data_IF_381895323553
#
_entry.id   IF_381895323553
#
_cell.length_a   1.000
_cell.length_b   1.000
_cell.length_c   1.000
_cell.angle_alpha   90.00
_cell.angle_beta   90.00
_cell.angle_gamma   90.00
#
_symmetry.space_group_name_H-M   'P 1'
#
loop_
_entity.id
_entity.type
_entity.pdbx_description
1 polymer ?
#
# COMPACT_ATOMS: atom_id res chain seq x y z
N UNK A 1 33.22 20.69 42.66
CA UNK A 1 33.43 20.07 41.60
C UNK A 1 32.02 18.74 41.39
N UNK A 2 32.14 18.12 42.31
CA UNK A 2 30.65 16.91 41.98
C UNK A 2 29.24 17.50 40.89
N UNK A 3 29.09 18.68 41.78
CA UNK A 3 27.67 19.73 41.10
C UNK A 3 28.08 19.86 39.63
N UNK A 4 29.41 20.73 39.36
CA UNK A 4 29.90 20.83 37.79
C UNK A 4 29.53 19.35 36.81
N UNK A 5 29.81 18.31 37.16
CA UNK A 5 30.06 17.16 36.39
C UNK A 5 29.04 16.57 36.37
N UNK A 6 28.05 16.80 36.97
CA UNK A 6 26.48 16.27 37.07
C UNK A 6 25.90 16.86 35.75
N UNK A 7 26.49 18.60 35.86
CA UNK A 7 25.58 19.18 34.87
C UNK A 7 26.20 18.97 33.67
N UNK A 8 27.25 18.88 33.39
CA UNK A 8 28.11 18.78 32.41
C UNK A 8 27.39 17.32 31.46
N UNK A 9 27.61 16.55 32.56
CA UNK A 9 27.07 14.73 32.35
C UNK A 9 25.17 14.84 31.74
N UNK A 10 24.43 16.13 32.38
CA UNK A 10 23.04 15.77 31.61
C UNK A 10 23.03 16.73 30.52
N UNK A 11 23.86 17.82 29.67
CA UNK A 11 24.21 18.20 28.65
C UNK A 11 24.21 17.20 27.46
N UNK A 12 25.57 16.85 27.94
CA UNK A 12 26.08 15.73 26.71
C UNK A 12 24.40 14.87 26.19
N UNK A 13 23.72 14.03 27.57
CA UNK A 13 22.59 13.27 27.59
C UNK A 13 21.24 14.43 26.41
N UNK A 14 21.08 15.85 26.44
CA UNK A 14 19.99 16.37 25.87
C UNK A 14 20.43 16.14 24.21
N UNK A 15 22.05 16.95 24.56
CA UNK A 15 22.60 16.71 23.14
C UNK A 15 22.48 16.30 22.52
N UNK A 16 22.75 14.46 22.79
CA UNK A 16 22.83 13.48 22.40
C UNK A 16 21.51 13.06 21.84
N UNK A 17 20.05 12.97 23.07
CA UNK A 17 18.34 13.32 22.32
C UNK A 17 18.76 13.56 21.29
N UNK A 18 18.68 15.04 20.91
CA UNK A 18 18.38 15.62 19.96
C UNK A 18 19.05 14.93 18.46
N UNK A 19 20.57 14.76 18.50
CA UNK A 19 21.21 14.05 17.43
C UNK A 19 20.67 13.00 17.53
N UNK A 20 20.07 12.34 17.91
CA UNK A 20 19.41 10.57 17.49
C UNK A 20 18.28 11.14 16.88
N UNK A 21 17.12 11.85 17.67
CA UNK A 21 15.85 12.79 16.78
C UNK A 21 16.37 12.96 15.34
N UNK A 22 17.64 13.64 15.08
CA UNK A 22 17.94 14.12 14.08
C UNK A 22 18.36 13.11 12.87
N UNK A 23 19.05 11.97 13.42
CA UNK A 23 18.91 10.72 12.84
C UNK A 23 18.22 9.84 12.51
N UNK A 24 17.06 10.09 12.72
CA UNK A 24 15.76 9.61 12.46
C UNK A 24 15.00 10.35 11.66
N UNK A 25 15.49 11.65 11.12
CA UNK A 25 14.32 12.57 10.14
C UNK A 25 15.18 12.35 9.15
N UNK A 26 16.27 11.97 8.73
CA UNK A 26 17.08 11.29 7.15
C UNK A 26 15.60 10.37 6.53
N UNK A 27 15.48 10.89 5.56
CA UNK A 27 15.01 10.54 4.32
C UNK A 27 13.35 9.71 4.11
N UNK A 28 12.43 10.55 4.34
CA UNK A 28 11.19 10.24 3.84
C UNK A 28 10.93 10.93 2.34
N UNK A 29 12.11 10.27 1.39
CA UNK A 29 12.15 10.58 0.16
C UNK A 29 11.22 9.15 -0.22
N UNK A 30 9.75 9.34 -0.08
CA UNK A 30 8.36 8.63 -0.39
C UNK A 30 9.22 8.03 -1.65
N UNK A 31 8.68 7.00 -1.81
CA UNK A 31 9.47 6.07 -3.07
C UNK A 31 8.06 5.99 -3.93
N UNK A 32 8.58 6.89 -5.06
CA UNK A 32 7.48 6.93 -6.05
C UNK A 32 6.59 5.69 -6.19
N UNK A 33 5.35 5.98 -6.27
CA UNK A 33 4.33 5.18 -6.50
C UNK A 33 3.96 4.04 -7.55
N UNK A 34 4.54 2.81 -7.14
CA UNK A 34 4.68 2.01 -8.32
C UNK A 34 3.49 2.15 -9.52
N UNK A 35 3.92 1.58 -10.39
CA UNK A 35 3.45 2.15 -12.00
C UNK A 35 2.59 0.52 -12.25
N UNK A 36 1.52 1.17 -12.29
CA UNK A 36 0.51 -0.17 -12.77
C UNK A 36 0.31 0.09 -14.00
N UNK A 37 -0.36 -0.66 -15.18
CA UNK A 37 -1.08 -0.53 -15.94
C UNK A 37 -2.65 -1.07 -16.34
N UNK A 38 -3.54 -0.48 -16.90
CA UNK A 38 -4.86 -1.31 -16.54
C UNK A 38 -4.30 -2.21 -18.19
N UNK A 39 -5.35 -3.08 -18.36
CA UNK A 39 -5.56 -3.73 -19.56
C UNK A 39 -6.83 -4.18 -19.85
N UNK A 40 -7.71 -3.29 -20.76
CA UNK A 40 -9.02 -3.70 -21.01
C UNK A 40 -9.11 -4.25 -22.17
N UNK A 41 -10.03 -5.37 -22.16
CA UNK A 41 -10.35 -5.91 -23.06
C UNK A 41 -11.64 -5.43 -23.69
N UNK A 42 -12.08 -4.82 -24.78
CA UNK A 42 -13.10 -4.34 -25.08
C UNK A 42 -14.05 -5.30 -25.61
N UNK A 43 -13.62 -6.62 -25.52
CA UNK A 43 -14.23 -7.53 -26.13
C UNK A 43 -14.96 -8.27 -24.90
N UNK A 44 -14.42 -8.41 -23.78
CA UNK A 44 -14.97 -9.25 -22.43
C UNK A 44 -15.09 -8.42 -21.46
N UNK A 45 -15.34 -7.15 -21.61
CA UNK A 45 -15.67 -6.40 -20.43
C UNK A 45 -15.00 -6.20 -19.33
N UNK A 46 -13.81 -7.36 -19.19
CA UNK A 46 -12.86 -7.64 -18.44
C UNK A 46 -11.99 -6.47 -18.28
N UNK A 47 -11.65 -5.69 -16.57
CA UNK A 47 -10.93 -4.70 -16.47
C UNK A 47 -10.15 -5.62 -15.84
N UNK A 48 -8.38 -5.75 -15.75
CA UNK A 48 -7.32 -5.96 -15.19
C UNK A 48 -6.02 -5.24 -15.15
N UNK A 49 -5.85 -5.25 -14.27
CA UNK A 49 -4.27 -4.59 -13.72
C UNK A 49 -3.10 -5.54 -13.57
N UNK A 50 -1.72 -5.23 -14.14
CA UNK A 50 -0.81 -5.59 -14.35
C UNK A 50 0.52 -4.26 -13.48
N UNK A 51 1.12 -5.64 -12.75
CA UNK A 51 2.24 -5.02 -12.52
C UNK A 51 3.43 -5.77 -12.53
N UNK A 52 4.58 -5.44 -13.72
CA UNK A 52 5.29 -6.18 -14.00
C UNK A 52 4.99 -7.43 -14.74
N UNK A 53 5.34 -8.38 -15.05
CA UNK A 53 4.93 -9.73 -15.49
C UNK A 53 3.41 -9.81 -14.73
N UNK A 54 2.84 -10.17 -13.43
CA UNK A 54 1.78 -10.40 -12.52
C UNK A 54 0.50 -9.36 -13.53
N UNK A 55 -0.27 -10.04 -13.98
CA UNK A 55 -1.90 -9.82 -13.86
C UNK A 55 -2.73 -10.77 -13.12
N UNK A 56 -3.55 -8.98 -12.48
CA UNK A 56 -4.53 -9.27 -11.33
C UNK A 56 -6.05 -9.44 -12.04
N UNK A 57 -6.99 -9.80 -11.80
CA UNK A 57 -8.25 -9.66 -12.18
C UNK A 57 -9.26 -9.56 -10.77
N UNK A 58 -10.08 -8.56 -11.18
CA UNK A 58 -10.98 -8.29 -10.14
C UNK A 58 -11.66 -9.83 -10.11
N UNK A 59 -12.21 -9.70 -8.50
CA UNK A 59 -12.09 -10.50 -7.57
C UNK A 59 -13.59 -10.59 -7.15
N UNK A 60 -13.70 -9.40 -6.05
CA UNK A 60 -14.51 -9.27 -5.21
C UNK A 60 -14.49 -7.24 -4.93
N UNK A 61 -15.47 -6.79 -4.21
CA UNK A 61 -15.43 -5.44 -3.78
C UNK A 61 -16.05 -5.14 -2.48
N UNK A 62 -15.95 -3.83 -1.56
CA UNK A 62 -16.35 -3.80 -0.79
C UNK A 62 -15.08 -3.65 0.65
N UNK A 63 -14.02 -4.20 0.28
CA UNK A 63 -13.01 -4.49 0.67
C UNK A 63 -12.28 -3.21 1.56
N UNK A 64 -13.11 -1.92 1.83
CA UNK A 64 -12.28 -0.98 2.04
C UNK A 64 -11.41 -1.06 3.95
N UNK A 65 -12.24 -1.79 4.49
CA UNK A 65 -12.17 -2.06 6.24
C UNK A 65 -10.38 -2.83 6.35
N UNK A 66 -10.11 -3.50 4.75
CA UNK A 66 -8.95 -4.43 4.89
C UNK A 66 -8.19 -4.07 4.30
N UNK A 67 -8.08 -2.34 3.91
CA UNK A 67 -7.15 -1.29 3.00
C UNK A 67 -5.79 -1.38 4.17
N UNK A 68 -4.18 -1.71 3.45
CA UNK A 68 -3.28 -1.13 4.06
C UNK A 68 -2.58 0.41 3.51
N UNK A 69 -1.18 0.30 3.77
CA UNK A 69 -0.95 1.51 2.63
C UNK A 69 -0.91 1.31 1.39
N UNK A 70 -1.05 2.64 0.51
CA UNK A 70 -1.15 2.47 -0.97
C UNK A 70 0.50 2.36 -1.39
N UNK A 71 0.60 1.69 -2.30
CA UNK A 71 1.85 1.09 -2.89
C UNK A 71 1.63 1.54 -4.09
N UNK A 72 0.55 2.09 -5.36
CA UNK A 72 0.84 2.35 -6.64
C UNK A 72 -0.89 3.65 -6.94
N UNK A 73 -0.11 3.69 -8.55
CA UNK A 73 -1.56 4.37 -9.17
C UNK A 73 -1.43 3.60 -10.37
N UNK A 74 -2.90 3.28 -10.91
CA UNK A 74 -3.00 2.99 -12.16
C UNK A 74 -2.96 3.89 -13.56
N UNK A 75 -2.08 3.59 -14.47
CA UNK A 75 -2.16 4.06 -16.24
C UNK A 75 -1.47 5.60 -15.49
N UNK A 76 -1.05 6.25 -14.61
CA UNK A 76 -0.41 7.43 -14.03
C UNK A 76 -1.83 8.91 -13.85
N UNK A 77 -3.09 7.86 -13.16
CA UNK A 77 -3.93 8.69 -12.65
C UNK A 77 -3.96 8.54 -10.94
N UNK A 78 -3.40 9.90 -10.33
CA UNK A 78 -3.27 10.25 -8.98
C UNK A 78 -4.94 9.62 -8.62
N UNK A 79 -5.73 9.64 -8.50
CA UNK A 79 -7.26 9.42 -8.21
C UNK A 79 -7.24 7.94 -7.93
N UNK A 80 -6.76 6.79 -9.40
CA UNK A 80 -6.60 5.84 -9.55
C UNK A 80 -5.67 4.69 -8.68
N UNK A 81 -5.90 4.50 -6.90
CA UNK A 81 -5.28 4.28 -6.30
C UNK A 81 -4.62 2.55 -6.17
N UNK A 82 -3.93 2.31 -5.99
CA UNK A 82 -3.57 0.70 -5.52
C UNK A 82 -3.31 0.50 -4.06
N UNK A 83 -3.44 -0.31 -3.48
CA UNK A 83 -3.43 -0.36 -2.07
C UNK A 83 -2.83 -2.10 -1.66
N UNK A 84 -2.36 -2.20 -0.85
CA UNK A 84 -2.24 -3.45 -0.36
C UNK A 84 -3.40 -3.87 0.72
N UNK A 85 -3.59 -5.69 -0.20
CA UNK A 85 -4.48 -5.90 0.85
C UNK A 85 -4.29 -6.52 2.28
N UNK A 86 -4.05 -5.66 3.87
CA UNK A 86 -3.87 -5.93 5.29
C UNK A 86 -3.43 -7.70 5.64
N UNK A 87 -2.47 -8.08 5.58
CA UNK A 87 -2.31 -9.54 6.05
C UNK A 87 -2.35 -10.73 4.69
N UNK A 88 -2.21 -10.19 3.73
CA UNK A 88 -1.98 -10.96 2.38
C UNK A 88 -1.00 -10.14 1.27
N UNK A 89 0.26 -11.38 0.51
CA UNK A 89 1.07 -10.31 -0.17
C UNK A 89 0.40 -9.83 -1.59
N UNK A 90 1.04 -8.88 -1.82
CA UNK A 90 1.06 -7.81 -2.53
C UNK A 90 0.97 -8.40 -4.03
N UNK A 91 2.03 -9.39 -3.83
CA UNK A 91 1.89 -10.31 -5.19
C UNK A 91 0.79 -11.49 -5.44
N UNK A 92 0.08 -11.36 -4.63
CA UNK A 92 -1.42 -11.58 -4.48
C UNK A 92 -2.40 -11.16 -4.88
N UNK A 93 -2.62 -10.10 -3.75
CA UNK A 93 -3.71 -9.29 -3.62
C UNK A 93 -3.30 -8.39 -3.59
N UNK A 94 -4.46 -7.11 -4.06
CA UNK A 94 -4.30 -6.01 -4.45
C UNK A 94 -5.79 -5.19 -4.22
N UNK A 95 -5.88 -4.17 -3.64
CA UNK A 95 -6.94 -3.17 -3.83
C UNK A 95 -6.96 -1.98 -4.50
N UNK A 96 -8.07 -1.86 -5.56
CA UNK A 96 -7.92 -0.54 -6.21
C UNK A 96 -9.14 0.37 -5.58
N UNK A 97 -9.18 1.23 -5.89
CA UNK A 97 -10.14 2.26 -5.27
C UNK A 97 -9.81 3.70 -6.24
N UNK A 98 -10.74 4.18 -7.54
CA UNK A 98 -10.74 5.05 -7.77
C UNK A 98 -11.34 6.29 -7.18
N UNK A 99 -10.68 7.73 -6.47
CA UNK A 99 -10.79 8.56 -5.58
C UNK A 99 -12.41 9.66 -6.07
N UNK A 100 -13.35 8.75 -6.14
CA UNK A 100 -14.66 9.40 -6.44
C UNK A 100 -15.68 8.77 -5.28
N UNK A 101 -16.65 10.53 -5.52
CA UNK A 101 -17.92 10.12 -3.99
C UNK A 101 -18.71 8.74 -3.88
N UNK A 102 -18.33 7.83 -5.25
CA UNK A 102 -19.59 6.43 -5.14
C UNK A 102 -18.05 5.63 -5.66
N UNK A 103 -17.29 5.99 -5.24
CA UNK A 103 -16.32 4.17 -5.67
C UNK A 103 -16.16 3.45 -4.80
N UNK A 104 -15.94 1.95 -4.80
CA UNK A 104 -15.74 0.98 -4.36
C UNK A 104 -14.18 0.53 -3.91
N UNK A 105 -14.07 0.23 -2.90
CA UNK A 105 -12.65 -0.56 -2.63
C UNK A 105 -12.67 -1.72 -3.45
N UNK A 106 -12.54 -2.16 -4.79
CA UNK A 106 -11.82 -3.33 -5.10
C UNK A 106 -11.27 -4.48 -5.31
N UNK A 107 -11.59 -5.22 -4.87
CA UNK A 107 -10.21 -6.35 -4.52
C UNK A 107 -10.05 -7.46 -5.79
N UNK A 108 -9.43 -7.17 -5.91
CA UNK A 108 -7.84 -7.80 -7.14
C UNK A 108 -7.00 -8.94 -6.66
N UNK A 109 -6.86 -9.84 -7.65
CA UNK A 109 -6.29 -11.18 -7.44
C UNK A 109 -5.38 -11.38 -8.59
N UNK A 110 -3.96 -11.54 -8.29
CA UNK A 110 -3.20 -12.29 -8.74
C UNK A 110 -3.94 -13.78 -9.31
N UNK A 111 -3.55 -13.86 -11.30
CA UNK A 111 -4.01 -14.61 -12.30
C UNK A 111 -3.48 -16.21 -11.59
N UNK A 112 -2.40 -16.36 -11.25
CA UNK A 112 -1.75 -17.43 -10.95
C UNK A 112 -2.16 -17.93 -9.30
N UNK A 113 -2.83 -16.88 -8.41
CA UNK A 113 -3.25 -17.46 -7.03
C UNK A 113 -4.56 -18.86 -7.54
N UNK A 114 -4.82 -19.62 -7.10
CA UNK A 114 -5.44 -20.82 -7.05
C UNK A 114 -6.38 -21.38 -5.88
N UNK A 115 -5.65 -21.05 -4.45
CA UNK A 115 -5.71 -21.35 -3.04
C UNK A 115 -6.55 -19.95 -3.27
N UNK A 116 -7.97 -19.87 -2.61
CA UNK A 116 -8.50 -18.75 -1.87
C UNK A 116 -8.77 -18.51 -0.48
N UNK A 117 -8.41 -17.44 0.12
CA UNK A 117 -8.62 -18.01 1.44
C UNK A 117 -10.17 -17.78 1.46
N UNK A 118 -10.39 -18.54 2.95
CA UNK A 118 -12.03 -19.25 2.99
C UNK A 118 -12.43 -16.98 3.35
N UNK A 119 -11.77 -16.38 4.01
CA UNK A 119 -12.03 -15.56 4.63
C UNK A 119 -12.01 -14.56 3.32
N UNK A 120 -11.52 -14.20 2.37
CA UNK A 120 -11.92 -13.44 1.23
C UNK A 120 -13.08 -13.75 0.17
N UNK A 121 -13.32 -15.13 0.26
CA UNK A 121 -14.93 -15.56 -0.10
C UNK A 121 -15.88 -14.91 -0.50
N UNK A 122 -16.38 -14.21 0.93
CA UNK A 122 -17.57 -13.38 1.48
C UNK A 122 -17.69 -12.11 0.89
N UNK A 123 -16.43 -11.80 0.13
CA UNK A 123 -16.38 -10.49 -0.78
C UNK A 123 -16.32 -10.88 -2.39
N UNK A 124 -16.30 -12.15 -2.77
CA UNK A 124 -16.71 -12.47 -4.12
C UNK A 124 -17.62 -11.70 -4.97
N UNK A 125 -17.58 -11.57 -6.16
CA UNK A 125 -18.52 -10.78 -7.59
C UNK A 125 -19.38 -12.23 -7.92
N UNK A 126 -20.49 -12.00 -7.52
CA UNK A 126 -21.76 -13.16 -8.19
C UNK A 126 -21.96 -12.97 -10.09
#
# INVERSE_FOLDING_TARGET
MKKMLIALSVVVIVIGFFVIKLLFLTDSHSEPFERFSRITNTEQSTVKIKRGEVTYSLFGSGVGELKGRQIGIVDGDERDKVYILQGYSSDEWLIEYYDVLMSNYDLYKAVHVTDIPSALELYRLH
#
